data_IF_515477381201
#
_entry.id   IF_515477381201
#
_cell.length_a   1.000
_cell.length_b   1.000
_cell.length_c   1.000
_cell.angle_alpha   90.00
_cell.angle_beta   90.00
_cell.angle_gamma   90.00
#
_symmetry.space_group_name_H-M   'P 1'
#
loop_
_entity.id
_entity.type
_entity.pdbx_description
1 polymer ?
#
# COMPACT_ATOMS: atom_id res chain seq x y z
N UNK A 1 41.83 -10.19 7.01
CA UNK A 1 41.04 -9.06 6.37
C UNK A 1 39.79 -10.31 6.21
N UNK A 2 38.56 -10.35 6.45
CA UNK A 2 37.54 -10.74 6.67
C UNK A 2 36.79 -10.57 5.40
N UNK A 3 37.13 -11.72 4.07
CA UNK A 3 36.79 -11.45 3.02
C UNK A 3 35.12 -11.45 2.96
N UNK A 4 34.79 -12.66 3.51
CA UNK A 4 33.12 -12.98 4.12
C UNK A 4 32.18 -12.73 4.64
N UNK A 5 32.66 -11.54 4.95
CA UNK A 5 31.19 -9.98 5.15
C UNK A 5 30.99 -9.23 3.90
N UNK A 6 31.87 -9.44 2.80
CA UNK A 6 31.69 -8.70 1.58
C UNK A 6 30.59 -9.12 1.01
N UNK A 7 29.99 -9.77 0.46
CA UNK A 7 28.90 -10.54 0.01
C UNK A 7 27.31 -10.22 0.64
N UNK A 8 27.30 -10.23 1.79
CA UNK A 8 25.85 -9.98 2.33
C UNK A 8 25.97 -8.16 2.75
N UNK A 9 26.89 -7.53 3.03
CA UNK A 9 26.69 -6.27 3.16
C UNK A 9 26.32 -5.27 1.71
N UNK A 10 27.08 -6.23 0.58
CA UNK A 10 27.11 -5.49 -0.85
C UNK A 10 25.54 -5.64 -1.39
N UNK A 11 24.59 -6.68 -1.04
CA UNK A 11 23.31 -7.21 -1.10
C UNK A 11 22.10 -6.18 -0.09
N UNK A 12 22.89 -6.00 1.06
CA UNK A 12 22.42 -4.69 1.90
C UNK A 12 22.29 -3.25 1.21
N UNK A 13 23.37 -3.21 0.83
CA UNK A 13 23.46 -1.82 -0.01
C UNK A 13 22.59 -1.57 -1.12
N UNK A 14 22.40 -2.59 -1.72
CA UNK A 14 21.65 -2.76 -3.27
C UNK A 14 20.13 -2.94 -3.09
N UNK A 15 19.55 -3.47 -1.37
CA UNK A 15 18.27 -3.79 -1.29
C UNK A 15 17.99 -2.26 -0.76
N UNK A 16 18.98 -1.71 -0.16
CA UNK A 16 18.87 -0.30 0.86
C UNK A 16 18.21 0.90 -0.48
N UNK A 17 19.03 0.75 -1.11
CA UNK A 17 19.12 1.94 -2.75
C UNK A 17 17.85 1.38 -3.22
N UNK A 18 17.32 0.65 -3.46
CA UNK A 18 15.70 -0.31 -3.89
C UNK A 18 14.70 0.35 -3.03
N UNK A 19 14.91 -0.01 -1.58
CA UNK A 19 14.00 1.02 -0.75
C UNK A 19 13.73 2.58 -1.41
N UNK A 20 15.25 3.05 -0.74
CA UNK A 20 14.96 4.43 -1.38
C UNK A 20 14.37 5.04 -2.47
N UNK A 21 14.77 4.37 -3.63
CA UNK A 21 14.16 4.60 -4.78
C UNK A 21 12.40 4.26 -4.76
N UNK A 22 12.25 3.13 -4.48
CA UNK A 22 10.13 2.77 -4.05
C UNK A 22 9.62 4.22 -2.87
N UNK A 23 10.63 4.04 -2.25
CA UNK A 23 9.94 5.68 -1.19
C UNK A 23 9.84 6.92 -2.00
N UNK A 24 10.67 7.28 -3.06
CA UNK A 24 11.19 8.12 -3.68
C UNK A 24 9.86 8.59 -4.85
N UNK A 25 9.53 7.23 -5.16
CA UNK A 25 8.23 7.02 -6.04
C UNK A 25 7.31 7.41 -5.87
N UNK A 26 7.19 6.83 -4.36
CA UNK A 26 5.69 7.20 -3.93
C UNK A 26 5.35 8.56 -3.05
N UNK A 27 6.89 9.09 -2.61
CA UNK A 27 6.63 10.57 -2.32
C UNK A 27 6.24 11.34 -3.74
N UNK A 28 7.07 11.04 -4.85
CA UNK A 28 6.23 11.46 -6.30
C UNK A 28 4.74 11.55 -6.80
N UNK A 29 4.46 10.42 -6.52
CA UNK A 29 3.39 9.91 -6.76
C UNK A 29 2.09 10.84 -5.72
N UNK A 30 2.64 10.52 -4.60
CA UNK A 30 1.79 11.26 -3.59
C UNK A 30 1.41 12.99 -3.73
N UNK A 31 2.58 13.55 -4.08
CA UNK A 31 2.56 14.75 -4.34
C UNK A 31 2.21 15.34 -5.83
N UNK A 32 2.46 14.43 -6.60
CA UNK A 32 1.73 14.49 -7.92
C UNK A 32 0.41 14.70 -7.87
N UNK A 33 -0.13 13.52 -7.25
CA UNK A 33 -1.94 13.45 -6.65
C UNK A 33 -2.47 14.60 -6.21
N UNK A 34 -1.52 14.93 -5.39
CA UNK A 34 -2.39 15.93 -4.05
C UNK A 34 -1.77 17.32 -4.67
N UNK A 35 -1.22 17.12 -6.16
CA UNK A 35 -1.03 18.81 -6.90
C UNK A 35 -2.15 18.61 -8.10
N UNK A 36 -2.31 17.39 -8.37
CA UNK A 36 -3.85 17.14 -9.30
C UNK A 36 -4.84 17.05 -8.45
N UNK A 37 -5.03 16.85 -7.15
CA UNK A 37 -6.02 17.58 -5.98
C UNK A 37 -6.55 18.79 -6.11
N UNK A 38 -5.38 19.40 -5.65
CA UNK A 38 -5.37 20.99 -5.83
C UNK A 38 -5.72 21.53 -6.32
N UNK A 39 -5.53 21.45 -8.20
CA UNK A 39 -5.84 21.62 -9.13
C UNK A 39 -7.23 21.20 -9.48
N UNK A 40 -7.53 19.98 -8.99
CA UNK A 40 -9.14 19.57 -9.70
C UNK A 40 -10.06 19.98 -8.46
N UNK A 41 -9.77 20.37 -7.16
CA UNK A 41 -10.46 21.02 -6.47
C UNK A 41 -10.26 22.78 -6.90
N UNK A 42 -9.40 23.32 -6.93
CA UNK A 42 -9.77 24.23 -7.66
C UNK A 42 -10.56 24.79 -8.94
N UNK A 43 -10.44 23.75 -9.76
CA UNK A 43 -11.23 23.89 -11.03
C UNK A 43 -12.45 23.36 -10.40
N UNK A 44 -12.81 22.31 -9.70
CA UNK A 44 -13.91 22.25 -9.40
C UNK A 44 -15.13 23.61 -8.65
N UNK A 45 -14.00 23.97 -7.53
CA UNK A 45 -14.12 24.79 -6.85
C UNK A 45 -15.00 26.31 -7.72
N UNK A 46 -14.43 26.45 -8.52
CA UNK A 46 -14.85 27.96 -9.80
C UNK A 46 -16.07 27.09 -10.53
N UNK A 47 -16.24 25.62 -10.82
CA UNK A 47 -17.05 25.02 -11.33
C UNK A 47 -18.49 25.25 -11.22
N UNK A 48 -18.06 25.06 -9.69
CA UNK A 48 -19.33 25.32 -8.02
C UNK A 48 -19.79 26.36 -7.85
N UNK A 49 -18.84 27.45 -8.55
CA UNK A 49 -19.62 28.89 -8.19
C UNK A 49 -20.26 28.85 -9.01
N UNK A 50 -20.36 28.52 -10.32
CA UNK A 50 -21.29 28.40 -11.56
C UNK A 50 -22.48 27.74 -11.76
N UNK A 51 -22.50 26.73 -10.73
CA UNK A 51 -23.63 25.43 -10.47
C UNK A 51 -24.21 25.89 -8.98
N UNK A 52 -25.02 26.36 -8.75
CA UNK A 52 -25.46 26.95 -7.52
C UNK A 52 -25.62 25.77 -6.40
N UNK A 53 -26.30 26.05 -4.94
CA UNK A 53 -26.24 25.11 -3.51
C UNK A 53 -26.49 23.93 -3.91
N UNK A 54 -27.33 22.93 -4.55
CA UNK A 54 -27.54 22.08 -4.98
C UNK A 54 -26.28 20.97 -5.35
N UNK A 55 -25.34 21.75 -5.84
CA UNK A 55 -24.09 20.64 -6.32
C UNK A 55 -23.18 20.28 -4.74
N UNK A 56 -23.74 21.10 -4.04
CA UNK A 56 -22.36 21.69 -2.99
C UNK A 56 -22.85 20.17 -1.94
N UNK A 57 -24.20 19.67 -1.48
CA UNK A 57 -24.27 18.94 -0.45
C UNK A 57 -23.99 17.32 -1.37
N UNK A 58 -24.00 17.25 -2.70
CA UNK A 58 -23.79 16.02 -3.57
C UNK A 58 -22.21 16.34 -3.46
N UNK A 59 -21.50 16.93 -4.02
CA UNK A 59 -19.92 16.80 -3.32
C UNK A 59 -19.46 16.45 -2.11
N UNK A 60 -20.20 16.48 -0.88
CA UNK A 60 -20.02 16.52 0.42
C UNK A 60 -20.43 14.95 0.48
N UNK A 61 -21.28 14.59 0.31
CA UNK A 61 -21.72 13.24 0.04
C UNK A 61 -20.51 12.24 -0.70
N UNK A 62 -20.02 12.58 -1.77
CA UNK A 62 -18.83 12.05 -2.92
C UNK A 62 -17.76 11.86 -1.86
N UNK A 63 -17.52 13.25 -1.56
CA UNK A 63 -16.43 13.25 -0.35
C UNK A 63 -16.48 12.22 0.61
N UNK A 64 -17.32 12.48 1.67
CA UNK A 64 -17.38 11.29 3.07
C UNK A 64 -17.35 9.97 2.23
N UNK A 65 -18.08 9.36 1.17
CA UNK A 65 -18.48 8.00 -0.01
C UNK A 65 -16.92 7.34 0.00
N UNK A 66 -16.00 8.53 -0.14
CA UNK A 66 -14.82 8.34 -1.01
C UNK A 66 -14.14 8.43 0.12
N UNK A 67 -14.06 9.00 1.53
CA UNK A 67 -12.94 8.69 2.79
C UNK A 67 -13.27 7.80 3.60
N UNK A 68 -14.73 6.84 3.47
CA UNK A 68 -15.51 6.34 3.86
C UNK A 68 -15.02 4.79 3.27
N UNK A 69 -14.89 5.00 1.73
CA UNK A 69 -14.41 3.66 0.80
C UNK A 69 -12.86 3.18 1.37
N UNK A 70 -12.04 4.38 1.55
CA UNK A 70 -10.86 4.07 1.80
C UNK A 70 -10.37 3.43 2.61
N UNK A 71 -11.64 3.77 4.04
CA UNK A 71 -11.22 3.11 5.50
C UNK A 71 -11.79 1.29 5.20
N UNK A 72 -12.72 1.27 4.29
CA UNK A 72 -13.14 -0.04 4.35
C UNK A 72 -12.27 -0.77 3.57
N UNK A 73 -11.33 -0.16 2.57
CA UNK A 73 -10.45 -0.49 1.69
C UNK A 73 -9.01 -1.41 2.46
N UNK A 74 -8.45 0.14 3.41
CA UNK A 74 -7.50 -0.19 4.44
C UNK A 74 -7.87 -1.41 5.75
N UNK A 75 -9.25 -1.22 6.34
CA UNK A 75 -9.94 -2.44 7.08
C UNK A 75 -9.76 -4.22 5.78
N UNK A 76 -10.39 -4.08 5.35
CA UNK A 76 -10.24 -5.28 4.11
C UNK A 76 -8.86 -6.00 4.22
N UNK A 77 -7.97 -4.92 3.74
CA UNK A 77 -6.21 -5.21 3.59
C UNK A 77 -5.53 -5.71 4.70
N UNK A 78 -6.12 -4.93 5.96
CA UNK A 78 -5.76 -5.59 7.35
C UNK A 78 -6.14 -6.88 7.31
N UNK A 79 -7.14 -6.96 7.39
CA UNK A 79 -8.01 -8.36 7.70
C UNK A 79 -7.44 -9.49 6.77
N UNK A 80 -7.51 -9.21 5.34
CA UNK A 80 -6.57 -10.44 4.76
C UNK A 80 -5.14 -10.72 5.09
N UNK A 81 -4.81 -9.79 5.20
CA UNK A 81 -3.13 -9.92 6.30
C UNK A 81 -3.41 -10.54 7.47
N UNK A 82 -4.39 -10.46 8.24
CA UNK A 82 -4.47 -11.02 9.29
C UNK A 82 -4.95 -13.03 9.47
N UNK A 83 -5.48 -12.92 8.16
CA UNK A 83 -6.47 -14.18 8.09
C UNK A 83 -5.01 -14.79 7.22
N UNK A 84 -3.99 -14.66 6.26
CA UNK A 84 -2.65 -15.03 5.56
C UNK A 84 -2.28 -16.01 6.89
N UNK A 85 -2.03 -15.07 8.04
CA UNK A 85 -1.40 -15.45 9.20
C UNK A 85 -1.61 -16.36 10.26
N UNK A 86 -3.10 -15.98 10.01
CA UNK A 86 -3.75 -17.12 10.88
C UNK A 86 -4.33 -18.50 10.14
N UNK A 87 -3.99 -18.50 8.91
CA UNK A 87 -4.39 -19.24 7.99
C UNK A 87 -3.11 -20.13 7.56
N UNK A 88 -2.00 -19.35 7.77
CA UNK A 88 -0.82 -20.82 8.38
C UNK A 88 -0.27 -21.13 9.40
N UNK A 89 -1.56 -22.42 9.69
CA UNK A 89 -1.31 -23.80 10.53
C UNK A 89 -0.81 -24.24 9.90
N UNK A 90 0.41 -25.32 9.66
CA UNK A 90 0.84 -26.50 9.71
C UNK A 90 1.30 -26.89 8.11
N UNK A 91 2.47 -26.14 7.66
CA UNK A 91 3.14 -26.77 6.69
C UNK A 91 4.46 -27.53 7.07
N UNK A 92 4.90 -27.33 8.48
CA UNK A 92 6.12 -28.14 9.04
C UNK A 92 6.25 -28.80 9.81
N UNK A 93 5.27 -30.25 9.40
CA UNK A 93 5.34 -31.08 10.69
C UNK A 93 4.90 -32.59 9.82
N UNK A 94 5.67 -32.81 8.42
CA UNK A 94 5.52 -34.01 8.22
C UNK A 94 6.84 -34.68 7.95
N UNK A 95 7.05 -35.16 8.88
CA UNK A 95 8.85 -35.96 8.80
C UNK A 95 8.50 -36.96 7.81
N UNK A 96 9.88 -37.19 7.00
CA UNK A 96 9.50 -37.85 6.01
C UNK A 96 9.98 -39.52 7.22
N UNK A 97 8.34 -40.65 6.52
CA UNK A 97 8.83 -41.59 7.50
C UNK A 97 9.43 -42.19 6.35
N UNK A 98 10.68 -43.12 6.77
CA UNK A 98 11.95 -43.51 6.75
C UNK A 98 11.18 -45.32 6.25
N UNK A 99 11.02 -45.45 5.06
CA UNK A 99 10.14 -47.26 5.44
C UNK A 99 11.71 -47.91 5.06
N UNK A 100 12.29 -49.11 6.12
CA UNK A 100 13.17 -50.21 5.65
C UNK A 100 12.80 -50.97 5.22
N UNK A 101 12.87 -51.20 3.79
CA UNK A 101 12.96 -52.56 3.24
C UNK A 101 13.15 -53.63 3.34
N UNK A 102 12.79 -54.41 4.17
CA UNK A 102 12.69 -56.03 3.91
C UNK A 102 10.97 -56.53 4.35
#
# INVERSE_FOLDING_TARGET
MNVRASKPLAKAIVARREIQRHLEFLTRQITARAGTQTTTVKAWRRARRRSGRRTCHQELVDRLTFERWVELDMIHRKLAMQESVIGEPQHCDKRPLHHPAT
#
